data_IF_791131448745
#
_entry.id   IF_791131448745
#
_cell.length_a   1.000
_cell.length_b   1.000
_cell.length_c   1.000
_cell.angle_alpha   90.00
_cell.angle_beta   90.00
_cell.angle_gamma   90.00
#
_symmetry.space_group_name_H-M   'P 1'
#
loop_
_entity.id
_entity.type
_entity.pdbx_description
1 polymer ?
#
# COMPACT_ATOMS: atom_id res chain seq x y z
N UNK A 1 -9.92 15.79 12.05
CA UNK A 1 -9.70 15.39 10.45
C UNK A 1 -10.40 15.55 9.63
N UNK A 2 -10.44 15.64 8.38
CA UNK A 2 -11.42 15.57 7.21
C UNK A 2 -11.67 14.24 6.97
N UNK A 3 -12.80 13.64 6.34
CA UNK A 3 -13.39 12.75 5.54
C UNK A 3 -11.89 11.44 5.64
N UNK A 4 -12.74 10.30 5.76
CA UNK A 4 -11.73 9.29 5.41
C UNK A 4 -10.64 9.31 4.71
N UNK A 5 -11.13 9.07 3.12
CA UNK A 5 -10.49 9.55 1.95
C UNK A 5 -9.49 10.88 1.66
N UNK A 6 -10.08 12.29 2.55
CA UNK A 6 -8.93 12.96 2.51
C UNK A 6 -8.04 12.88 3.31
N UNK A 7 -8.15 12.48 4.36
CA UNK A 7 -7.14 11.63 5.65
C UNK A 7 -6.10 10.87 4.93
N UNK A 8 -6.78 9.80 4.46
CA UNK A 8 -5.83 8.80 3.41
C UNK A 8 -4.62 9.27 2.42
N UNK A 9 -4.71 11.03 1.69
CA UNK A 9 -4.27 11.51 0.66
C UNK A 9 -3.62 12.27 1.64
N UNK A 10 -4.11 13.10 2.83
CA UNK A 10 -3.78 13.60 3.69
C UNK A 10 -2.14 13.16 4.54
N UNK A 11 -2.32 11.74 4.85
CA UNK A 11 -1.07 10.96 5.62
C UNK A 11 -0.31 10.28 4.54
N UNK A 12 -0.59 10.61 2.77
CA UNK A 12 0.35 10.06 1.96
C UNK A 12 1.41 11.76 1.50
N UNK A 13 1.10 12.68 2.27
CA UNK A 13 1.95 13.54 1.58
C UNK A 13 3.07 13.96 2.17
N UNK A 14 3.13 13.78 3.33
CA UNK A 14 4.94 13.53 3.32
C UNK A 14 5.81 13.08 2.17
N UNK A 15 5.32 11.42 1.80
CA UNK A 15 6.26 10.98 1.55
C UNK A 15 5.95 11.71 -0.05
N UNK A 16 4.53 11.84 -0.87
CA UNK A 16 4.52 12.57 -2.41
C UNK A 16 5.83 14.04 -1.98
N UNK A 17 5.58 14.44 -1.30
CA UNK A 17 6.46 16.17 -0.68
C UNK A 17 7.76 15.81 -0.57
N UNK A 18 8.47 15.29 -0.26
CA UNK A 18 9.88 14.49 -0.28
C UNK A 18 9.92 13.65 -1.52
N UNK A 19 9.24 13.36 -2.34
CA UNK A 19 9.19 12.81 -3.35
C UNK A 19 9.44 13.82 -5.05
N UNK A 20 8.47 14.86 -4.72
CA UNK A 20 8.58 16.26 -5.30
C UNK A 20 10.05 16.71 -5.20
N UNK A 21 10.72 17.15 -4.06
CA UNK A 21 11.88 17.61 -3.56
C UNK A 21 12.96 16.98 -4.36
N UNK A 22 12.91 15.93 -3.76
CA UNK A 22 14.12 15.46 -4.70
C UNK A 22 14.01 15.52 -5.95
N UNK A 23 13.37 15.22 -6.96
CA UNK A 23 12.99 15.76 -7.98
C UNK A 23 13.17 16.69 -8.42
N UNK A 24 12.83 18.16 -7.83
CA UNK A 24 12.96 19.13 -8.21
C UNK A 24 14.06 19.82 -8.25
N UNK A 25 15.08 19.47 -6.98
CA UNK A 25 16.76 19.91 -6.73
C UNK A 25 17.18 18.68 -6.14
N UNK A 26 17.82 17.70 -6.59
CA UNK A 26 18.36 16.30 -6.67
C UNK A 26 19.99 16.71 -5.67
N UNK A 27 20.36 16.20 -5.10
CA UNK A 27 21.34 16.46 -4.37
C UNK A 27 22.87 16.07 -5.32
N UNK A 28 22.73 15.43 -6.38
CA UNK A 28 23.59 15.40 -7.50
C UNK A 28 24.17 16.64 -7.74
N UNK A 29 22.84 17.63 -7.92
CA UNK A 29 23.38 19.11 -8.59
C UNK A 29 23.71 19.81 -7.61
N UNK A 30 23.99 19.43 -6.33
CA UNK A 30 24.49 19.83 -5.58
C UNK A 30 26.11 19.70 -5.10
N UNK A 31 26.54 18.09 -5.43
CA UNK A 31 27.91 17.95 -5.76
C UNK A 31 28.62 18.42 -7.11
N UNK A 32 27.86 19.31 -8.09
CA UNK A 32 28.11 19.66 -9.45
C UNK A 32 28.23 21.02 -9.22
N UNK A 33 28.32 21.62 -7.74
CA UNK A 33 29.39 22.80 -6.99
C UNK A 33 30.66 22.98 -7.22
N UNK A 34 31.33 21.55 -7.30
CA UNK A 34 32.94 21.61 -7.03
C UNK A 34 33.33 21.79 -8.67
N UNK A 35 31.96 21.33 -9.56
CA UNK A 35 32.45 22.10 -11.29
C UNK A 35 32.34 23.40 -11.54
N UNK A 36 32.00 24.23 -10.52
CA UNK A 36 31.22 26.03 -10.72
C UNK A 36 32.15 26.10 -11.72
N UNK A 37 33.40 26.65 -11.40
CA UNK A 37 34.15 27.19 -12.34
C UNK A 37 34.33 26.73 -14.04
N UNK A 38 33.94 25.40 -13.81
CA UNK A 38 34.17 24.83 -15.74
C UNK A 38 32.66 24.87 -16.11
N UNK A 39 31.41 24.82 -15.03
CA UNK A 39 30.14 25.40 -15.66
C UNK A 39 29.72 26.64 -15.66
N UNK A 40 30.04 27.33 -15.43
CA UNK A 40 30.40 29.08 -15.21
C UNK A 40 31.06 29.30 -17.05
N UNK A 41 31.60 28.64 -17.71
CA UNK A 41 31.98 28.43 -19.09
C UNK A 41 31.01 28.12 -19.67
N UNK A 42 30.39 26.80 -19.41
CA UNK A 42 29.21 26.75 -20.53
C UNK A 42 27.48 27.45 -20.19
N UNK A 43 27.48 28.27 -21.39
CA UNK A 43 26.46 29.42 -20.88
C UNK A 43 24.97 28.88 -20.72
N UNK A 44 24.83 29.96 -19.52
CA UNK A 44 23.73 29.87 -19.69
C UNK A 44 22.67 29.09 -18.37
N UNK A 45 23.25 28.42 -17.08
CA UNK A 45 22.64 27.82 -16.27
C UNK A 45 22.64 28.40 -14.88
N UNK A 46 21.58 29.32 -14.37
CA UNK A 46 21.99 30.35 -13.20
C UNK A 46 21.78 28.68 -12.24
N UNK A 47 23.02 28.49 -11.12
CA UNK A 47 23.02 27.83 -10.11
C UNK A 47 21.89 27.73 -9.26
N UNK A 48 20.92 27.02 -8.96
CA UNK A 48 20.18 27.36 -7.42
C UNK A 48 21.24 28.21 -6.33
N UNK A 49 20.20 29.03 -5.73
CA UNK A 49 21.24 29.58 -4.66
C UNK A 49 21.38 28.76 -3.03
N UNK A 50 22.69 28.63 -2.68
CA UNK A 50 22.48 27.69 -1.41
C UNK A 50 21.39 27.37 -0.45
N UNK A 51 21.03 28.50 -0.19
CA UNK A 51 19.68 28.57 1.06
C UNK A 51 19.10 27.47 0.62
N UNK A 52 18.57 27.44 -1.01
CA UNK A 52 17.32 26.55 -1.56
C UNK A 52 17.79 25.10 -1.28
N UNK A 53 18.72 24.52 -1.66
CA UNK A 53 19.12 23.18 -0.98
C UNK A 53 19.65 22.65 0.73
N UNK A 54 19.75 24.08 1.31
CA UNK A 54 20.11 23.93 3.10
C UNK A 54 18.76 23.46 3.80
N UNK A 55 17.23 24.77 2.92
CA UNK A 55 15.80 24.72 3.61
C UNK A 55 15.46 23.55 2.76
N UNK A 56 15.94 22.93 1.65
CA UNK A 56 15.38 21.41 1.12
C UNK A 56 15.88 20.57 1.79
N UNK A 57 16.80 20.32 1.86
CA UNK A 57 17.36 18.94 3.21
C UNK A 57 16.74 19.64 4.31
N UNK A 58 16.47 20.93 5.03
CA UNK A 58 15.75 20.06 6.30
C UNK A 58 14.46 19.91 6.22
N UNK A 59 13.83 20.38 4.73
CA UNK A 59 12.78 19.86 4.96
C UNK A 59 12.56 18.34 4.64
N UNK A 60 13.67 17.88 3.76
CA UNK A 60 13.20 16.20 3.51
C UNK A 60 13.07 15.43 5.08
N UNK A 61 14.07 16.41 6.02
CA UNK A 61 14.92 15.51 7.37
C UNK A 61 13.04 15.55 7.91
N UNK A 62 12.63 16.80 8.10
CA UNK A 62 11.79 16.95 8.96
C UNK A 62 10.32 16.14 8.30
N UNK A 63 9.76 16.18 6.65
CA UNK A 63 9.04 15.29 5.90
C UNK A 63 9.11 13.86 6.43
N UNK A 64 10.88 13.29 6.83
CA UNK A 64 10.97 12.23 6.97
C UNK A 64 10.65 11.35 8.50
N UNK A 65 10.88 12.72 9.26
CA UNK A 65 10.15 12.38 11.14
C UNK A 65 8.90 12.37 10.55
N UNK A 66 8.35 12.77 9.92
CA UNK A 66 6.29 12.60 9.84
C UNK A 66 6.23 11.75 9.33
N UNK A 67 6.62 11.30 8.21
CA UNK A 67 6.63 10.16 7.90
C UNK A 67 6.74 8.61 8.17
N UNK A 68 8.48 9.16 8.99
CA UNK A 68 8.38 7.64 10.01
C UNK A 68 7.44 7.57 11.15
N UNK A 69 6.39 8.46 11.57
CA UNK A 69 5.77 8.39 12.44
C UNK A 69 3.88 7.71 11.70
N UNK A 70 4.19 8.47 10.57
CA UNK A 70 2.89 7.87 10.10
C UNK A 70 2.70 6.54 9.66
N UNK A 71 4.20 5.91 9.18
CA UNK A 71 4.61 4.74 8.31
C UNK A 71 4.82 3.72 9.28
N UNK A 72 5.05 4.06 10.96
CA UNK A 72 5.61 2.97 12.13
C UNK A 72 4.90 1.79 12.10
N UNK A 73 4.92 0.72 12.82
CA UNK A 73 4.03 -0.11 12.80
C UNK A 73 3.53 -0.19 13.98
N UNK A 74 3.88 1.04 15.06
CA UNK A 74 3.04 1.22 16.04
C UNK A 74 2.01 2.05 15.66
N UNK A 75 1.84 2.67 14.80
CA UNK A 75 0.74 4.09 14.36
C UNK A 75 -0.36 2.67 13.84
N UNK A 76 -1.79 2.97 14.61
CA UNK A 76 -2.99 2.86 13.94
C UNK A 76 -3.93 3.55 13.86
N UNK A 77 -4.97 3.48 13.40
CA UNK A 77 -6.31 4.31 12.77
C UNK A 77 -7.37 3.56 13.39
N UNK A 78 -7.89 4.26 14.29
CA UNK A 78 -9.31 4.12 14.94
C UNK A 78 -10.21 4.95 13.85
N UNK A 79 -10.93 4.05 12.85
CA UNK A 79 -12.26 4.55 11.88
C UNK A 79 -13.25 4.44 12.70
N UNK A 80 -14.42 6.11 12.67
CA UNK A 80 -15.41 6.16 13.58
C UNK A 80 -16.47 6.41 12.44
N UNK A 81 -17.30 5.82 12.43
CA UNK A 81 -18.52 6.06 11.84
C UNK A 81 -19.77 5.92 12.14
N UNK A 82 -20.87 6.54 11.90
CA UNK A 82 -22.52 6.06 12.21
C UNK A 82 -23.17 5.29 11.12
N UNK A 83 -23.52 4.16 11.62
CA UNK A 83 -23.94 2.70 10.53
C UNK A 83 -24.63 3.09 10.00
N UNK A 84 -24.27 3.41 8.75
CA UNK A 84 -25.77 3.54 7.76
C UNK A 84 -25.05 3.59 6.03
N UNK A 85 -25.31 3.63 5.13
CA UNK A 85 -25.23 2.75 3.85
C UNK A 85 -24.22 3.53 3.44
N UNK A 86 -24.14 5.62 3.72
CA UNK A 86 -23.13 5.87 3.38
C UNK A 86 -21.65 5.55 3.81
N UNK A 87 -21.63 4.88 5.15
CA UNK A 87 -20.71 5.10 5.83
C UNK A 87 -19.94 3.27 5.49
N UNK A 88 -20.84 2.48 5.10
CA UNK A 88 -20.41 1.42 4.94
C UNK A 88 -19.89 1.33 3.15
N UNK A 89 -20.02 2.11 2.35
CA UNK A 89 -19.47 2.58 1.25
C UNK A 89 -18.38 3.40 1.59
N UNK A 90 -18.21 4.18 2.27
CA UNK A 90 -17.05 4.95 2.52
C UNK A 90 -16.13 4.34 2.92
N UNK A 91 -16.34 3.03 4.08
CA UNK A 91 -15.01 2.37 4.68
C UNK A 91 -15.07 0.97 3.61
N UNK A 92 -15.93 0.71 2.85
CA UNK A 92 -15.75 -0.52 2.21
C UNK A 92 -14.53 0.01 0.61
N UNK A 93 -14.72 1.86 0.21
CA UNK A 93 -13.89 2.19 -0.52
C UNK A 93 -12.33 2.31 0.05
N UNK A 94 -12.57 2.32 1.31
CA UNK A 94 -11.60 3.09 2.29
C UNK A 94 -10.54 1.89 2.77
N UNK A 95 -11.07 0.83 2.57
CA UNK A 95 -10.05 -0.15 2.96
C UNK A 95 -9.00 -0.56 1.99
N UNK A 96 -9.75 -0.76 0.57
CA UNK A 96 -7.85 -0.46 -0.55
C UNK A 96 -7.41 0.54 -0.11
N UNK A 97 -7.99 2.00 0.04
CA UNK A 97 -6.61 2.47 0.14
C UNK A 97 -6.20 2.71 1.17
N UNK A 98 -6.67 2.27 2.24
CA UNK A 98 -5.68 1.77 3.54
C UNK A 98 -4.49 0.68 3.68
N UNK A 99 -4.67 -0.40 2.81
CA UNK A 99 -3.89 -1.17 2.01
C UNK A 99 -2.82 -0.88 1.39
N UNK A 100 -3.14 0.13 0.02
CA UNK A 100 -2.90 0.48 -0.68
C UNK A 100 -1.71 1.62 0.05
N UNK A 101 -1.93 2.42 1.05
CA UNK A 101 -0.96 3.15 1.88
C UNK A 101 -0.36 2.60 3.14
N UNK A 102 -0.70 1.54 3.29
CA UNK A 102 -0.01 0.64 4.27
C UNK A 102 -0.02 1.22 5.71
N UNK A 103 -1.50 1.84 5.69
CA UNK A 103 -2.32 1.93 6.57
C UNK A 103 -2.98 0.82 7.77
N UNK A 104 -2.77 0.55 9.45
CA UNK A 104 -3.33 -0.24 9.90
C UNK A 104 -4.14 0.20 10.48
N UNK A 105 -6.02 -0.56 10.84
CA UNK A 105 -6.78 0.37 11.67
C UNK A 105 -6.75 -1.03 12.51
N UNK A 106 -7.09 -0.26 13.74
CA UNK A 106 -6.89 -1.20 15.35
C UNK A 106 -8.52 -2.19 15.10
N UNK A 107 -9.21 -0.76 15.09
CA UNK A 107 -10.98 -0.82 15.35
C UNK A 107 -11.74 0.12 14.49
N UNK A 108 -12.77 -0.26 14.00
CA UNK A 108 -13.91 0.16 13.42
C UNK A 108 -15.08 0.65 14.62
N UNK A 109 -15.08 2.20 15.11
CA UNK A 109 -16.07 2.23 15.88
C UNK A 109 -17.54 2.76 15.07
N UNK A 110 -18.63 1.82 15.47
CA UNK A 110 -19.89 2.56 14.68
C UNK A 110 -20.61 3.23 16.07
N UNK A 111 -20.67 4.55 15.69
CA UNK A 111 -20.71 5.83 17.10
C UNK A 111 -22.09 5.73 16.36
N UNK A 112 -22.71 6.07 17.94
CA UNK A 112 -24.46 6.86 17.73
C UNK A 112 -25.28 5.77 17.81
N UNK A 113 -25.01 4.58 17.91
CA UNK A 113 -25.71 3.18 17.97
C UNK A 113 -27.28 3.53 18.66
N UNK A 114 -28.37 3.24 18.16
CA UNK A 114 -29.83 3.32 18.57
C UNK A 114 -29.41 1.95 19.38
N UNK A 115 -30.73 2.11 20.43
CA UNK A 115 -31.76 0.94 20.95
C UNK A 115 -31.84 0.26 20.30
N UNK A 116 -31.35 -1.27 20.46
CA UNK A 116 -31.80 -2.35 19.69
C UNK A 116 -33.42 -3.08 19.90
N UNK A 117 -33.70 -2.86 20.88
CA UNK A 117 -35.29 -3.13 21.84
C UNK A 117 -35.79 -1.78 21.70
N UNK A 118 -36.19 -1.08 21.52
CA UNK A 118 -37.08 0.42 20.94
C UNK A 118 -38.62 -0.31 20.69
N UNK A 119 -39.74 -0.36 21.07
CA UNK A 119 -40.92 0.08 20.73
C UNK A 119 -41.27 0.97 19.89
N UNK A 120 -40.78 1.95 19.78
CA UNK A 120 -41.10 3.13 19.08
C UNK A 120 -40.53 2.73 16.88
N UNK A 121 -41.33 2.95 16.28
CA UNK A 121 -41.05 2.16 15.00
C UNK A 121 -39.92 2.52 13.87
N UNK A 122 -39.63 3.93 14.82
CA UNK A 122 -38.46 4.88 14.16
C UNK A 122 -37.61 4.38 14.25
N UNK A 123 -37.34 4.24 15.67
CA UNK A 123 -36.21 3.69 16.48
C UNK A 123 -35.69 2.34 15.91
N UNK A 124 -36.71 1.52 15.89
CA UNK A 124 -36.52 0.02 15.45
C UNK A 124 -36.53 0.08 14.06
N UNK A 125 -36.61 0.60 12.87
CA UNK A 125 -36.30 0.83 11.71
C UNK A 125 -35.00 1.39 11.67
N UNK A 126 -34.29 2.37 12.36
CA UNK A 126 -32.82 2.72 12.13
C UNK A 126 -32.17 1.83 12.64
N UNK A 127 -32.38 1.25 14.29
CA UNK A 127 -31.65 0.10 14.75
C UNK A 127 -31.12 -1.20 13.76
N UNK A 128 -32.29 -1.25 13.33
CA UNK A 128 -32.33 -2.77 12.05
C UNK A 128 -31.27 -2.42 11.04
N UNK A 129 -31.40 -1.20 10.45
CA UNK A 129 -30.38 -0.59 9.24
C UNK A 129 -29.07 -0.83 10.12
N UNK A 130 -28.97 -0.13 11.32
CA UNK A 130 -27.41 0.17 11.68
C UNK A 130 -27.24 -1.33 12.34
N UNK A 131 -27.55 -2.95 12.38
CA UNK A 131 -27.31 -3.78 12.81
C UNK A 131 -26.99 -4.64 12.01
N UNK A 132 -27.54 -4.75 10.46
CA UNK A 132 -27.16 -4.74 9.02
C UNK A 132 -26.05 -4.48 8.44
N UNK A 133 -25.99 -3.08 8.42
CA UNK A 133 -24.43 -2.37 8.38
C UNK A 133 -23.32 -2.92 9.36
N UNK A 134 -23.85 -3.03 11.10
CA UNK A 134 -22.70 -3.67 11.53
C UNK A 134 -22.11 -5.16 11.55
N UNK A 135 -23.15 -6.07 11.17
CA UNK A 135 -22.79 -7.12 10.83
C UNK A 135 -21.74 -7.17 9.32
N UNK A 136 -22.23 -6.42 8.21
CA UNK A 136 -21.10 -6.69 6.71
C UNK A 136 -19.84 -5.65 7.82
N UNK A 137 -19.58 -4.98 8.65
CA UNK A 137 -18.88 -4.49 9.15
C UNK A 137 -18.00 -5.22 10.02
N UNK A 138 -17.96 -5.94 10.76
CA UNK A 138 -17.64 -7.57 11.11
C UNK A 138 -17.05 -8.58 10.31
N UNK A 139 -18.00 -8.79 9.34
CA UNK A 139 -17.82 -9.73 8.44
C UNK A 139 -16.30 -9.31 7.11
N UNK A 140 -16.33 -7.92 6.95
CA UNK A 140 -15.72 -6.73 6.26
C UNK A 140 -14.30 -6.90 7.06
N UNK A 141 -14.28 -6.65 7.94
CA UNK A 141 -12.97 -5.65 8.77
C UNK A 141 -12.12 -6.94 10.02
N UNK A 142 -13.20 -8.19 10.10
CA UNK A 142 -12.21 -9.44 10.82
C UNK A 142 -11.50 -9.89 9.45
N UNK A 143 -10.52 -10.82 10.52
CA UNK A 143 -9.83 -10.73 11.69
C UNK A 143 -8.83 -9.16 11.70
N UNK A 144 -8.69 -8.17 10.89
CA UNK A 144 -7.73 -7.36 10.43
C UNK A 144 -8.00 -6.32 11.58
N UNK A 145 -9.88 -5.95 12.38
CA UNK A 145 -9.62 -5.09 13.21
C UNK A 145 -11.12 -5.12 14.00
N UNK A 146 -11.19 -4.77 15.49
CA UNK A 146 -12.34 -4.71 15.90
C UNK A 146 -13.53 -3.84 15.52
N UNK A 147 -14.77 -4.26 15.69
CA UNK A 147 -15.89 -3.55 15.36
C UNK A 147 -16.57 -3.28 17.05
N UNK A 148 -16.66 -1.68 17.11
CA UNK A 148 -16.77 -1.43 18.43
C UNK A 148 -18.03 -0.59 18.32
N UNK A 149 -19.04 -0.94 19.19
CA UNK A 149 -20.61 0.06 19.19
C UNK A 149 -20.53 1.12 20.22
N UNK A 150 -20.52 2.17 20.07
CA UNK A 150 -20.80 3.42 20.88
C UNK A 150 -22.73 3.50 20.82
N UNK A 151 -23.24 3.88 21.99
CA UNK A 151 -24.88 4.55 21.93
C UNK A 151 -24.94 5.84 21.62
N UNK A 152 -25.99 6.41 21.11
CA UNK A 152 -26.37 7.42 20.45
C UNK A 152 -26.75 7.66 22.16
N UNK A 153 -26.46 9.02 22.58
CA UNK A 153 -26.73 9.60 24.41
C UNK A 153 -27.69 10.19 24.18
N UNK A 154 -28.51 10.54 23.25
CA UNK A 154 -29.60 11.22 23.02
C UNK A 154 -29.33 12.64 22.51
N UNK A 155 -28.38 13.48 23.05
CA UNK A 155 -28.09 14.63 22.69
C UNK A 155 -26.25 14.41 22.70
N UNK A 156 -25.55 15.98 21.94
CA UNK A 156 -24.61 15.81 22.39
C UNK A 156 -23.62 15.63 23.64
N UNK A 157 -22.21 15.05 23.73
CA UNK A 157 -22.22 14.69 24.82
C UNK A 157 -21.46 15.94 25.58
N UNK A 158 -21.39 16.63 26.66
CA UNK A 158 -21.63 18.20 27.67
C UNK A 158 -20.17 18.07 28.93
N UNK A 159 -19.75 17.39 29.32
CA UNK A 159 -19.11 17.14 30.01
C UNK A 159 -18.40 15.87 30.58
N UNK A 160 -17.12 15.41 31.63
CA UNK A 160 -16.80 14.21 31.44
C UNK A 160 -17.17 12.86 31.88
N UNK A 161 -18.98 12.90 32.52
CA UNK A 161 -19.64 12.40 32.96
C UNK A 161 -19.95 11.50 31.31
N UNK A 162 -20.17 12.36 30.53
CA UNK A 162 -20.95 11.54 29.12
C UNK A 162 -19.95 11.14 28.53
N UNK A 163 -18.74 11.60 28.01
CA UNK A 163 -17.35 10.80 27.93
C UNK A 163 -16.99 9.45 28.97
N UNK A 164 -16.78 9.54 30.07
CA UNK A 164 -16.66 8.43 30.76
C UNK A 164 -18.08 6.92 30.84
N UNK A 165 -19.00 7.41 30.69
CA UNK A 165 -20.36 6.26 29.99
C UNK A 165 -19.94 6.64 28.66
N UNK A 166 -19.55 6.77 27.79
CA UNK A 166 -19.19 6.17 26.22
C UNK A 166 -17.33 5.67 26.24
N UNK A 167 -16.85 6.21 27.17
CA UNK A 167 -15.49 4.96 27.44
C UNK A 167 -16.16 3.62 27.77
N UNK A 168 -16.52 3.74 29.19
CA UNK A 168 -17.49 2.17 29.50
C UNK A 168 -17.39 1.13 28.75
N UNK A 169 -18.43 2.15 27.29
CA UNK A 169 -18.75 1.40 26.42
C UNK A 169 -17.46 0.53 25.06
N UNK A 170 -16.67 1.62 25.01
CA UNK A 170 -15.59 1.47 24.49
C UNK A 170 -14.78 0.43 24.71
N UNK A 171 -14.36 0.34 26.13
CA UNK A 171 -13.44 -0.32 26.61
C UNK A 171 -14.06 -1.91 26.86
N UNK A 172 -15.34 -2.32 26.43
CA UNK A 172 -15.85 -3.68 26.20
C UNK A 172 -15.79 -4.39 25.17
N UNK A 173 -15.56 -3.37 24.17
CA UNK A 173 -15.14 -3.59 23.06
C UNK A 173 -13.45 -4.01 22.65
N UNK A 174 -13.02 -3.39 23.64
CA UNK A 174 -10.96 -3.40 23.63
C UNK A 174 -10.72 -4.44 24.19
N UNK A 175 -11.53 -4.86 25.38
CA UNK A 175 -11.13 -6.71 25.61
C UNK A 175 -11.30 -7.86 25.14
N UNK A 176 -11.83 -7.59 24.12
CA UNK A 176 -12.23 -9.01 23.00
C UNK A 176 -10.86 -9.01 22.12
N UNK A 177 -9.90 -8.09 22.38
CA UNK A 177 -8.78 -8.47 21.05
C UNK A 177 -7.45 -7.95 21.80
N UNK A 178 -7.15 -8.54 22.89
CA UNK A 178 -5.72 -8.86 23.42
C UNK A 178 -5.15 -9.68 22.27
N UNK A 179 -4.08 -8.67 22.14
CA UNK A 179 -3.16 -8.50 20.76
C UNK A 179 -2.64 -9.71 20.57
N UNK A 180 -2.73 -10.82 19.70
CA UNK A 180 -2.21 -11.90 19.07
C UNK A 180 -1.41 -11.71 17.70
N UNK A 181 -0.28 -10.55 18.69
CA UNK A 181 1.00 -10.24 17.70
C UNK A 181 1.16 -11.72 17.36
N UNK A 182 1.58 -11.95 15.88
CA UNK A 182 2.67 -13.14 16.50
C UNK A 182 4.08 -11.76 15.69
N UNK A 183 4.88 -11.73 16.95
CA UNK A 183 5.82 -10.79 16.16
C UNK A 183 6.73 -10.94 15.76
N UNK A 184 6.65 -12.51 14.44
CA UNK A 184 7.23 -12.63 13.37
C UNK A 184 7.01 -12.34 12.04
N UNK A 185 6.11 -11.17 11.74
CA UNK A 185 5.54 -11.30 11.00
C UNK A 185 5.70 -10.13 9.60
N UNK A 186 6.04 -8.74 10.19
CA UNK A 186 5.46 -7.84 10.10
C UNK A 186 7.15 -6.72 9.88
N UNK A 187 8.21 -7.37 10.36
CA UNK A 187 9.38 -6.05 9.51
C UNK A 187 8.87 -5.66 8.52
N UNK A 188 10.12 -4.54 7.66
CA UNK A 188 10.18 -4.78 6.16
C UNK A 188 8.91 -4.37 5.31
N UNK A 189 8.45 -2.91 5.03
CA UNK A 189 8.08 -2.37 4.18
C UNK A 189 8.28 -3.11 2.80
N UNK A 190 7.29 -3.79 2.06
CA UNK A 190 7.22 -4.25 0.84
C UNK A 190 7.90 -5.58 0.38
N UNK A 191 6.98 -6.88 0.19
CA UNK A 191 6.78 -8.13 0.62
C UNK A 191 7.70 -8.88 -0.35
N UNK A 192 9.28 -8.98 -0.31
CA UNK A 192 9.83 -10.19 -0.93
C UNK A 192 10.70 -11.33 -0.36
N UNK A 193 10.52 -12.37 -0.70
CA UNK A 193 10.66 -13.94 0.39
C UNK A 193 10.91 -14.96 -0.89
N UNK A 194 12.05 -15.30 -0.38
CA UNK A 194 12.94 -16.33 -1.08
C UNK A 194 12.82 -17.91 -0.47
N UNK A 195 13.20 -19.17 -0.75
CA UNK A 195 13.70 -20.42 -0.04
C UNK A 195 13.94 -20.97 -1.10
N UNK A 196 15.44 -21.74 -0.64
CA UNK A 196 16.02 -22.64 0.71
C UNK A 196 16.83 -22.23 1.22
N UNK A 197 17.62 -23.15 2.31
CA UNK A 197 16.84 -24.52 2.61
C UNK A 197 17.66 -24.78 4.39
N UNK A 198 16.95 -25.39 5.05
CA UNK A 198 16.88 -25.59 6.41
C UNK A 198 18.61 -25.73 6.90
N UNK A 199 18.76 -25.37 8.14
CA UNK A 199 19.02 -25.66 9.45
C UNK A 199 19.22 -24.87 10.55
N UNK A 200 18.35 -25.13 11.51
CA UNK A 200 18.70 -24.31 13.22
C UNK A 200 18.73 -22.82 13.22
N UNK A 201 17.59 -22.29 13.51
CA UNK A 201 17.15 -21.15 14.67
C UNK A 201 17.93 -19.63 14.39
N UNK A 202 17.17 -19.33 13.18
CA UNK A 202 17.44 -18.20 12.75
C UNK A 202 16.40 -17.66 12.21
N UNK A 203 15.18 -16.27 12.72
CA UNK A 203 14.23 -15.60 11.45
C UNK A 203 14.72 -15.37 10.20
N UNK A 204 13.22 -15.32 9.70
CA UNK A 204 13.83 -14.73 8.15
C UNK A 204 13.02 -13.28 7.92
N UNK A 205 13.78 -12.59 7.15
CA UNK A 205 13.50 -11.20 6.96
C UNK A 205 12.52 -11.06 6.32
N UNK A 206 11.35 -10.06 6.14
CA UNK A 206 10.23 -10.09 5.43
C UNK A 206 9.95 -9.97 4.12
N UNK A 207 8.91 -10.51 3.44
CA UNK A 207 9.14 -10.81 2.46
C UNK A 207 7.94 -11.91 1.69
N UNK A 208 7.71 -11.25 0.27
CA UNK A 208 6.93 -12.43 -1.05
C UNK A 208 7.33 -11.63 -2.30
N UNK A 209 9.00 -12.23 -2.84
CA UNK A 209 9.35 -11.99 -4.15
C UNK A 209 9.86 -13.49 -4.48
N UNK A 210 9.04 -14.41 -5.31
CA UNK A 210 8.98 -15.27 -5.31
C UNK A 210 10.11 -16.03 -6.64
N UNK A 211 11.37 -16.65 -7.12
CA UNK A 211 11.96 -16.65 -7.93
C UNK A 211 11.53 -18.07 -8.68
N UNK A 212 11.20 -18.22 -9.71
CA UNK A 212 10.21 -19.70 -10.00
C UNK A 212 11.99 -20.62 -10.28
N UNK A 213 12.62 -21.20 -10.05
CA UNK A 213 13.67 -21.90 -10.24
C UNK A 213 13.68 -23.54 -9.67
N UNK A 214 12.77 -23.63 -8.60
CA UNK A 214 12.95 -25.06 -8.16
C UNK A 214 11.47 -25.98 -7.72
N UNK A 215 10.70 -25.84 -8.57
CA UNK A 215 8.99 -26.86 -8.23
C UNK A 215 9.09 -27.31 -9.27
N UNK A 216 9.47 -27.33 -10.58
CA UNK A 216 9.29 -27.90 -11.82
C UNK A 216 9.34 -29.24 -12.06
N UNK A 217 9.11 -29.96 -10.80
CA UNK A 217 9.22 -31.89 -10.66
C UNK A 217 8.21 -32.80 -9.64
N UNK A 218 6.88 -32.02 -9.59
CA UNK A 218 5.82 -33.43 -9.30
C UNK A 218 4.22 -32.79 -8.89
N UNK A 219 3.36 -33.13 -10.26
CA UNK A 219 2.21 -33.61 -9.57
C UNK A 219 1.59 -32.40 -10.78
N UNK A 220 1.46 -32.19 -12.15
CA UNK A 220 0.04 -32.17 -12.52
C UNK A 220 -1.06 -31.53 -12.18
N UNK A 221 -1.83 -30.65 -13.59
CA UNK A 221 -3.35 -29.95 -13.84
C UNK A 221 -3.59 -29.15 -13.32
N UNK A 222 -3.38 -27.96 -13.38
CA UNK A 222 -4.43 -27.78 -14.69
C UNK A 222 -3.85 -26.46 -15.30
N UNK A 223 -2.77 -26.22 -15.53
CA UNK A 223 -2.46 -24.58 -16.54
C UNK A 223 -2.74 -24.77 -17.84
N UNK A 224 -3.57 -24.15 -18.36
CA UNK A 224 -4.06 -24.78 -19.49
C UNK A 224 -4.82 -23.04 -19.87
N UNK A 225 -4.10 -22.82 -20.89
CA UNK A 225 -5.13 -21.66 -22.03
C UNK A 225 -5.37 -20.01 -20.96
N UNK A 226 -4.74 -19.03 -21.19
CA UNK A 226 -5.52 -17.89 -21.53
C UNK A 226 -3.78 -16.80 -21.81
N UNK A 227 -3.90 -17.35 -23.12
CA UNK A 227 -2.61 -16.43 -24.44
C UNK A 227 -4.45 -15.36 -25.26
N UNK A 228 -4.31 -14.85 -26.01
CA UNK A 228 -5.31 -14.24 -26.14
C UNK A 228 -6.28 -13.34 -25.96
N UNK A 229 -5.62 -12.08 -25.29
CA UNK A 229 -6.69 -10.86 -25.78
C UNK A 229 -6.10 -9.69 -25.68
N UNK A 230 -6.42 -9.30 -26.76
CA UNK A 230 -4.90 -7.76 -27.21
C UNK A 230 -5.89 -6.64 -26.09
N UNK A 231 -4.38 -6.21 -25.51
CA UNK A 231 -4.79 -4.70 -24.64
C UNK A 231 -3.33 -4.21 -25.43
N UNK A 232 -3.25 -3.50 -26.64
CA UNK A 232 -2.10 -2.07 -26.99
C UNK A 232 -1.29 -1.64 -26.28
N UNK A 233 -0.22 -1.99 -25.81
CA UNK A 233 1.30 -1.05 -25.39
C UNK A 233 2.28 -1.31 -26.39
N UNK A 234 1.77 0.64 -26.88
CA UNK A 234 2.50 1.50 -28.06
C UNK A 234 3.83 1.73 -27.55
N UNK A 235 4.59 0.66 -28.08
CA UNK A 235 6.41 1.04 -28.35
C UNK A 235 6.21 1.28 -29.79
N UNK A 236 7.10 1.90 -30.51
CA UNK A 236 7.50 2.34 -31.76
C UNK A 236 8.33 1.10 -32.57
N UNK A 237 8.53 0.55 -33.69
CA UNK A 237 8.97 -0.11 -33.96
C UNK A 237 10.49 0.18 -34.67
N UNK A 238 11.41 -1.16 -35.10
CA UNK A 238 12.67 -1.14 -35.48
C UNK A 238 13.13 -2.50 -36.12
N UNK A 239 12.38 -3.05 -36.85
CA UNK A 239 13.10 -3.69 -37.94
C UNK A 239 13.51 -5.30 -37.21
N UNK A 240 12.69 -6.11 -37.33
CA UNK A 240 13.09 -7.93 -38.07
C UNK A 240 14.74 -8.28 -37.82
N UNK A 241 14.81 -9.17 -37.39
CA UNK A 241 15.62 -10.60 -37.85
C UNK A 241 15.40 -11.94 -36.86
N UNK A 242 15.12 -12.84 -37.38
CA UNK A 242 15.15 -14.29 -37.23
C UNK A 242 15.24 -15.07 -36.08
N UNK A 243 14.51 -15.99 -35.59
CA UNK A 243 14.73 -16.90 -34.89
C UNK A 243 15.98 -17.60 -34.61
N UNK A 244 16.82 -17.25 -32.96
CA UNK A 244 17.77 -18.40 -32.99
C UNK A 244 17.91 -19.50 -32.59
N UNK A 245 18.65 -20.19 -33.06
CA UNK A 245 19.11 -21.65 -32.40
C UNK A 245 18.40 -21.92 -31.22
N UNK A 246 17.79 -23.23 -30.25
CA UNK A 246 17.76 -23.52 -28.97
C UNK A 246 19.37 -23.41 -28.69
N UNK A 247 20.02 -22.70 -27.84
CA UNK A 247 20.70 -22.41 -26.46
C UNK A 247 20.71 -23.28 -25.36
N UNK A 248 21.88 -23.34 -24.75
CA UNK A 248 21.27 -24.22 -23.45
C UNK A 248 20.10 -23.01 -22.40
N UNK A 249 19.49 -23.93 -21.73
CA UNK A 249 18.80 -23.51 -20.97
C UNK A 249 18.74 -22.34 -19.96
N UNK A 250 18.13 -21.03 -20.37
CA UNK A 250 18.70 -19.91 -19.53
C UNK A 250 17.54 -19.95 -18.42
N UNK A 251 18.45 -19.48 -16.72
CA UNK A 251 18.29 -19.54 -15.54
C UNK A 251 16.95 -18.17 -15.21
N UNK A 252 16.07 -18.29 -15.75
CA UNK A 252 15.22 -16.64 -15.80
C UNK A 252 14.49 -16.62 -14.50
N UNK A 253 15.49 -16.07 -14.22
CA UNK A 253 15.11 -15.73 -12.62
C UNK A 253 14.01 -14.79 -12.47
N UNK A 254 12.79 -14.68 -12.54
CA UNK A 254 11.34 -14.11 -12.53
C UNK A 254 11.04 -13.71 -11.12
N UNK A 255 11.05 -12.75 -10.67
CA UNK A 255 10.64 -11.93 -9.66
C UNK A 255 8.86 -11.41 -9.16
N UNK A 256 8.16 -11.83 -8.55
CA UNK A 256 7.08 -11.58 -8.28
C UNK A 256 6.69 -10.82 -7.20
N UNK A 257 6.16 -9.34 -7.15
CA UNK A 257 5.86 -8.70 -6.12
C UNK A 257 4.42 -8.73 -5.63
N UNK A 258 4.27 -8.41 -4.34
CA UNK A 258 2.64 -8.92 -3.97
C UNK A 258 2.19 -8.08 -3.20
N UNK A 259 0.82 -6.97 -3.54
CA UNK A 259 0.32 -6.24 -2.70
C UNK A 259 -1.29 -6.98 -2.24
N UNK A 260 -1.70 -6.67 -0.78
CA UNK A 260 -3.05 -6.34 -0.98
C UNK A 260 -4.19 -5.40 -1.28
N UNK A 261 -5.16 -5.80 -1.67
CA UNK A 261 -6.11 -4.60 -2.09
C UNK A 261 -7.24 -5.03 -2.46
N UNK A 262 -7.52 -5.28 -0.82
CA UNK A 262 -8.99 -6.04 -0.61
C UNK A 262 -9.76 -5.09 -1.05
N UNK A 263 -11.34 -5.84 -2.00
CA UNK A 263 -12.21 -4.68 -2.61
C UNK A 263 -12.20 -4.15 -3.93
N UNK A 264 -10.55 -4.06 -4.64
CA UNK A 264 -10.02 -3.69 -5.79
C UNK A 264 -10.61 -4.69 -6.63
N UNK A 265 -11.18 -4.15 -7.79
CA UNK A 265 -11.01 -4.72 -9.24
C UNK A 265 -10.53 -3.82 -10.48
N UNK A 266 -10.61 -4.88 -11.18
CA UNK A 266 -9.10 -4.93 -12.19
C UNK A 266 -9.34 -4.12 -13.19
N UNK A 267 -10.52 -3.44 -13.50
CA UNK A 267 -11.33 -2.19 -14.47
C UNK A 267 -11.14 -0.79 -13.73
N UNK A 268 -10.82 -1.08 -12.19
CA UNK A 268 -10.23 0.38 -11.31
C UNK A 268 -9.34 0.64 -11.03
N UNK A 269 -8.08 -0.68 -11.62
CA UNK A 269 -6.99 -0.95 -11.11
C UNK A 269 -5.92 -0.50 -12.65
N UNK A 270 -4.90 0.14 -12.27
CA UNK A 270 -4.29 0.58 -13.03
C UNK A 270 -2.92 0.79 -12.60
N UNK A 271 -1.35 0.10 -13.53
CA UNK A 271 -0.21 -0.01 -13.10
C UNK A 271 0.68 1.02 -14.26
N UNK A 272 1.65 1.38 -13.72
CA UNK A 272 2.55 2.52 -14.82
C UNK A 272 3.64 2.58 -13.79
N UNK A 273 4.90 1.61 -14.80
CA UNK A 273 6.38 1.82 -14.46
C UNK A 273 6.70 2.85 -15.06
N UNK A 274 7.87 3.59 -14.36
CA UNK A 274 8.43 5.20 -14.76
C UNK A 274 9.96 4.77 -14.07
N UNK A 275 10.71 4.13 -14.87
CA UNK A 275 12.03 4.18 -14.48
C UNK A 275 12.22 3.01 -12.86
N UNK A 276 12.63 4.01 -11.88
CA UNK A 276 12.81 3.09 -10.76
C UNK A 276 11.59 3.58 -9.97
N UNK A 277 10.72 3.80 -10.11
CA UNK A 277 9.10 4.17 -9.67
C UNK A 277 8.34 3.44 -10.79
N UNK A 278 7.15 2.70 -9.51
CA UNK A 278 5.41 1.82 -9.64
C UNK A 278 4.75 3.38 -9.43
N UNK A 279 3.79 3.60 -10.36
CA UNK A 279 2.60 4.08 -10.00
C UNK A 279 1.58 2.83 -9.77
N UNK A 280 0.71 3.09 -8.78
CA UNK A 280 -0.44 2.51 -8.14
C UNK A 280 -1.60 2.94 -8.11
N UNK A 281 -2.86 2.90 -9.35
CA UNK A 281 -3.76 3.62 -8.98
C UNK A 281 -5.07 2.37 -8.82
N UNK A 282 -5.92 2.70 -7.73
CA UNK A 282 -7.18 1.68 -7.30
C UNK A 282 -8.15 2.40 -7.15
N UNK A 283 -9.16 2.41 -8.15
CA UNK A 283 -10.33 3.75 -8.02
C UNK A 283 -9.99 5.01 -7.83
N UNK A 284 -10.09 5.53 -6.52
CA UNK A 284 -9.91 7.10 -6.28
C UNK A 284 -8.48 6.82 -5.56
N UNK A 285 -7.87 5.83 -5.24
CA UNK A 285 -6.82 6.01 -5.03
C UNK A 285 -5.45 5.85 -5.50
N UNK A 286 -3.79 6.84 -5.17
CA UNK A 286 -3.20 6.50 -6.53
C UNK A 286 -2.05 6.23 -5.16
N UNK A 287 -0.83 5.74 -5.28
CA UNK A 287 0.37 5.54 -4.70
C UNK A 287 1.41 5.49 -6.14
N UNK A 288 2.73 6.29 -5.77
CA UNK A 288 3.80 5.89 -6.02
C UNK A 288 4.83 5.45 -5.20
N UNK A 289 5.11 3.94 -5.91
CA UNK A 289 6.04 3.48 -4.70
C UNK A 289 7.74 3.20 -5.58
N UNK A 290 8.55 3.42 -4.30
CA UNK A 290 9.64 3.87 -5.17
C UNK A 290 10.63 2.01 -4.97
N UNK A 291 10.55 1.61 -6.38
CA UNK A 291 11.05 -0.21 -6.07
C UNK A 291 12.46 -0.29 -5.61
N UNK A 292 12.28 -1.17 -4.58
CA UNK A 292 13.56 -2.15 -4.15
C UNK A 292 14.29 -2.18 -4.92
N UNK A 293 15.71 -2.21 -4.74
CA UNK A 293 16.95 -1.96 -5.70
C UNK A 293 17.34 -3.07 -6.58
N UNK A 294 16.40 -4.59 -6.13
CA UNK A 294 16.44 -5.58 -6.87
C UNK A 294 15.09 -5.43 -8.25
N UNK A 295 14.02 -4.64 -7.61
CA UNK A 295 13.09 -4.89 -9.04
C UNK A 295 14.12 -3.52 -9.99
N UNK A 296 14.50 -2.42 -9.63
CA UNK A 296 14.23 -1.12 -10.77
C UNK A 296 15.97 -1.96 -11.58
N UNK A 297 16.48 -2.75 -11.54
CA UNK A 297 16.99 -3.77 -12.53
C UNK A 297 16.14 -4.16 -13.64
N UNK A 298 14.97 -4.97 -13.20
CA UNK A 298 14.02 -5.88 -13.85
C UNK A 298 13.21 -5.11 -14.88
N UNK A 299 11.99 -5.70 -15.60
CA UNK A 299 11.21 -5.21 -16.50
C UNK A 299 10.13 -5.52 -16.14
N UNK A 300 8.92 -4.95 -16.23
CA UNK A 300 7.51 -5.47 -15.95
C UNK A 300 6.92 -6.70 -16.99
N UNK A 301 6.79 -7.55 -16.56
CA UNK A 301 6.57 -8.61 -17.75
C UNK A 301 5.06 -8.77 -17.69
N UNK A 302 4.27 -8.40 -16.42
CA UNK A 302 3.10 -8.88 -16.71
C UNK A 302 2.34 -7.98 -15.30
N UNK A 303 1.21 -7.89 -14.72
CA UNK A 303 0.72 -7.65 -13.73
C UNK A 303 -0.90 -8.60 -13.86
N UNK A 304 -1.58 -9.25 -12.19
CA UNK A 304 -2.72 -9.69 -12.24
C UNK A 304 -3.46 -9.58 -10.94
N UNK A 305 -4.72 -9.36 -10.90
CA UNK A 305 -5.10 -8.99 -9.55
C UNK A 305 -5.77 -10.25 -9.38
N UNK A 306 -6.19 -10.81 -8.51
CA UNK A 306 -6.86 -12.21 -7.48
C UNK A 306 -7.01 -11.99 -6.17
N UNK A 307 -8.22 -12.85 -5.69
CA UNK A 307 -8.32 -12.78 -4.46
C UNK A 307 -8.56 -11.22 -3.96
N UNK A 308 -8.40 -10.38 -4.54
CA UNK A 308 -7.83 -9.05 -4.04
C UNK A 308 -6.48 -8.80 -3.18
N UNK A 309 -5.40 -9.41 -4.09
CA UNK A 309 -3.66 -9.47 -4.32
C UNK A 309 -3.32 -9.09 -5.60
N UNK A 310 -2.70 -7.76 -5.58
CA UNK A 310 -2.12 -7.58 -7.11
C UNK A 310 -0.74 -8.22 -6.49
N UNK A 311 -0.50 -9.15 -7.80
CA UNK A 311 0.47 -9.77 -8.18
C UNK A 311 1.25 -9.32 -9.84
N UNK A 312 2.69 -8.81 -9.50
CA UNK A 312 3.31 -8.03 -10.12
C UNK A 312 4.47 -8.81 -10.89
N UNK A 313 4.85 -9.27 -11.76
CA UNK A 313 5.93 -9.98 -12.37
C UNK A 313 6.60 -9.63 -13.11
N UNK A 314 8.07 -9.74 -12.56
CA UNK A 314 9.26 -8.75 -12.89
C UNK A 314 10.28 -9.74 -13.68
N UNK A 315 10.62 -9.31 -14.66
CA UNK A 315 12.21 -10.35 -15.25
C UNK A 315 13.11 -9.50 -14.97
N UNK A 316 14.68 -10.10 -14.94
CA UNK A 316 15.63 -8.95 -14.89
C UNK A 316 15.72 -8.96 -16.70
N UNK A 317 16.38 -7.16 -16.51
CA UNK A 317 16.65 -6.90 -17.52
C UNK A 317 18.23 -7.32 -18.45
N UNK A 318 18.25 -8.20 -19.26
CA UNK A 318 19.45 -8.48 -19.97
C UNK A 318 20.32 -7.61 -20.35
N UNK A 319 20.06 -6.22 -20.10
CA UNK A 319 21.13 -4.74 -20.41
C UNK A 319 21.60 -4.57 -19.11
N UNK A 320 21.08 -5.02 -18.17
CA UNK A 320 21.57 -4.38 -16.66
C UNK A 320 21.86 -5.18 -15.72
N UNK A 321 21.67 -6.79 -16.03
CA UNK A 321 22.21 -7.79 -15.47
C UNK A 321 23.67 -8.05 -15.94
N UNK A 322 24.59 -8.43 -15.00
CA UNK A 322 26.22 -8.95 -15.59
C UNK A 322 25.71 -10.53 -15.87
N UNK A 323 26.10 -10.82 -17.18
CA UNK A 323 26.47 -11.99 -18.03
C UNK A 323 27.16 -12.82 -17.06
N UNK A 324 27.04 -14.23 -16.69
CA UNK A 324 27.53 -15.23 -15.62
C UNK A 324 29.19 -15.25 -17.42
N UNK A 325 30.67 -15.16 -16.32
CA UNK A 325 31.50 -15.47 -17.39
C UNK A 325 31.87 -17.22 -17.45
#
# INVERSE_FOLDING_TARGET
MPPLRETLALLALPEQLRRYLRRLLPAERQAARALRPMLAQLAGVPMPAQWLYETTARWDTELAGVQSVIESENTTLTLVAEPGPAAADALRTARTGLSLFGHRVDMVVANRCVPQDSADPWAASVAAQQEACRREWVDTWMPAGSVCLLPHLGRDPRGPDDLTRLQKEADRCSFAHEFTADPAAHELDGLIVALRGDREGRRPDPGRIENVYEESVRRDASVASLADTDNHWHGRNGKSRKEPPPGPASDDGTLIWHLDLPGAVKEQLTLVRRGDELLITVGPFRRILSLPSALRRCTVAGAGLKDGTLSVRFTPDPALWPRAR
#
